data_IF_878246892626
#
_entry.id   IF_878246892626
#
_cell.length_a   1.000
_cell.length_b   1.000
_cell.length_c   1.000
_cell.angle_alpha   90.00
_cell.angle_beta   90.00
_cell.angle_gamma   90.00
#
_symmetry.space_group_name_H-M   'P 1'
#
loop_
_entity.id
_entity.type
_entity.pdbx_description
1 polymer ?
#
# COMPACT_ATOMS: atom_id res chain seq x y z
N UNK A 1 -15.27 -23.68 24.05
CA UNK A 1 -14.43 -22.47 23.40
C UNK A 1 -13.45 -22.37 23.15
N UNK A 2 -13.23 -21.71 22.05
CA UNK A 2 -12.06 -21.86 21.16
C UNK A 2 -10.82 -21.09 22.22
N UNK A 3 -9.91 -21.72 22.86
CA UNK A 3 -8.90 -20.63 24.02
C UNK A 3 -8.10 -20.52 22.82
N UNK A 4 -7.77 -18.71 22.89
CA UNK A 4 -7.09 -18.20 22.37
C UNK A 4 -5.79 -18.32 22.70
N UNK A 5 -4.75 -18.32 22.36
CA UNK A 5 -3.29 -18.91 22.44
C UNK A 5 -2.90 -17.68 21.96
N UNK A 6 -1.59 -16.91 23.08
CA UNK A 6 -0.67 -15.87 22.49
C UNK A 6 0.23 -16.41 21.60
N UNK A 7 0.32 -15.71 20.49
CA UNK A 7 1.57 -16.25 19.30
C UNK A 7 2.50 -15.44 19.28
N UNK A 8 2.29 -14.14 19.59
CA UNK A 8 3.32 -13.00 19.32
C UNK A 8 3.35 -12.43 21.17
N UNK A 9 4.65 -12.85 21.92
CA UNK A 9 4.33 -11.95 23.43
C UNK A 9 4.68 -10.62 22.93
N UNK A 10 5.93 -10.29 22.31
CA UNK A 10 6.22 -9.27 22.21
C UNK A 10 5.92 -8.63 20.83
N UNK A 11 4.47 -7.85 20.23
CA UNK A 11 4.23 -7.36 19.27
C UNK A 11 3.72 -6.06 19.09
N UNK A 12 4.77 -5.03 17.83
CA UNK A 12 3.55 -3.97 17.60
C UNK A 12 2.43 -4.13 16.34
N UNK A 13 1.65 -3.50 16.78
CA UNK A 13 0.56 -2.72 16.09
C UNK A 13 0.49 -1.33 15.45
N UNK A 14 0.52 -1.13 14.16
CA UNK A 14 0.77 0.20 13.45
C UNK A 14 -0.84 0.37 12.76
N UNK A 15 -1.22 1.90 13.25
CA UNK A 15 -1.99 2.66 12.24
C UNK A 15 -1.01 3.80 11.85
N UNK A 16 -1.36 3.60 9.91
CA UNK A 16 -0.60 4.32 9.23
C UNK A 16 -1.30 5.57 8.40
N UNK A 17 -0.40 6.66 8.62
CA UNK A 17 -1.31 8.20 8.02
C UNK A 17 -0.41 8.11 6.99
N UNK A 18 -0.71 9.28 6.08
CA UNK A 18 -0.03 10.00 5.19
C UNK A 18 1.39 10.78 5.83
N UNK A 19 0.82 11.28 6.99
CA UNK A 19 2.33 12.04 7.67
C UNK A 19 3.13 11.40 9.13
N UNK A 20 2.09 10.74 9.80
CA UNK A 20 2.82 10.13 10.60
C UNK A 20 2.31 8.26 10.78
N UNK A 21 2.97 7.78 11.52
CA UNK A 21 2.97 6.13 11.82
C UNK A 21 2.15 6.32 13.74
N UNK A 22 1.67 6.10 14.37
CA UNK A 22 1.17 5.16 15.95
C UNK A 22 1.34 4.26 15.54
N UNK A 23 2.86 3.86 16.75
CA UNK A 23 3.16 2.51 16.57
C UNK A 23 2.48 2.00 18.12
N UNK A 24 2.44 1.14 18.42
CA UNK A 24 2.14 0.55 19.92
C UNK A 24 2.48 -0.82 19.79
N UNK A 25 3.89 -0.90 20.99
CA UNK A 25 3.92 -2.03 21.18
C UNK A 25 3.33 -2.33 22.50
N UNK A 26 2.84 -4.15 22.08
CA UNK A 26 2.56 -4.92 23.40
C UNK A 26 3.13 -6.01 23.88
N UNK A 27 3.85 -5.54 25.19
CA UNK A 27 4.19 -6.58 25.69
C UNK A 27 3.49 -7.72 26.56
N UNK A 28 2.76 -9.36 26.70
CA UNK A 28 2.23 -10.36 27.03
C UNK A 28 3.47 -10.77 27.84
N UNK A 29 2.65 -10.90 29.22
CA UNK A 29 3.28 -12.28 29.69
C UNK A 29 2.76 -13.42 30.13
N UNK A 30 3.51 -14.57 30.22
CA UNK A 30 3.08 -15.81 30.44
C UNK A 30 1.36 -16.27 31.22
N UNK A 31 1.34 -14.97 32.09
CA UNK A 31 -0.17 -14.69 32.84
C UNK A 31 -1.45 -13.89 31.73
N UNK A 32 -1.13 -13.99 30.14
CA UNK A 32 -1.72 -13.14 29.26
C UNK A 32 -1.84 -11.52 29.60
N UNK A 33 -1.37 -10.73 31.13
CA UNK A 33 -0.90 -9.59 31.09
C UNK A 33 -0.61 -9.09 30.35
N UNK A 34 -0.86 -8.01 29.35
CA UNK A 34 -0.65 -7.07 28.03
C UNK A 34 -0.18 -5.77 28.79
N UNK A 35 0.85 -5.15 28.53
CA UNK A 35 1.13 -3.88 29.06
C UNK A 35 1.62 -3.23 27.32
N UNK A 36 1.59 -2.29 26.86
CA UNK A 36 1.91 -1.38 26.13
C UNK A 36 2.65 -0.06 26.20
N UNK A 37 3.72 0.00 25.14
CA UNK A 37 4.22 1.11 24.47
C UNK A 37 3.69 2.13 23.64
N UNK A 38 3.34 3.14 23.57
CA UNK A 38 2.65 3.55 22.31
C UNK A 38 3.83 4.93 22.02
N UNK A 39 3.85 5.42 20.61
CA UNK A 39 4.78 6.15 20.35
C UNK A 39 4.63 6.71 18.51
N UNK A 40 4.74 8.00 18.57
CA UNK A 40 4.19 8.35 17.25
C UNK A 40 5.55 9.22 16.44
N UNK A 41 5.30 8.70 15.17
CA UNK A 41 6.98 8.88 14.13
C UNK A 41 6.12 9.57 13.46
N UNK A 42 6.96 10.10 12.26
CA UNK A 42 6.56 10.93 11.06
C UNK A 42 7.18 9.77 10.19
N UNK A 43 6.43 10.07 8.51
CA UNK A 43 6.81 9.34 7.89
C UNK A 43 8.12 9.97 7.09
N UNK A 44 9.13 10.37 7.56
CA UNK A 44 10.46 10.79 7.00
C UNK A 44 11.20 9.86 6.44
N UNK A 45 12.35 9.00 6.34
CA UNK A 45 13.45 8.11 6.10
C UNK A 45 13.66 8.54 7.53
N UNK A 46 14.60 9.25 8.14
CA UNK A 46 15.09 9.54 9.79
C UNK A 46 14.14 8.96 10.76
N UNK A 47 12.66 9.41 10.79
CA UNK A 47 12.05 8.79 11.62
C UNK A 47 11.42 7.58 11.31
N UNK A 48 10.92 6.65 10.31
CA UNK A 48 11.17 5.50 10.09
C UNK A 48 12.28 4.87 10.59
N UNK A 49 13.72 5.02 10.41
CA UNK A 49 14.62 4.55 10.86
C UNK A 49 14.77 4.52 12.18
N UNK A 50 14.01 5.58 13.13
CA UNK A 50 13.89 5.70 14.05
C UNK A 50 12.75 4.78 14.99
N UNK A 51 12.20 4.47 13.95
CA UNK A 51 11.07 3.75 14.49
C UNK A 51 11.60 2.03 14.46
N UNK A 52 12.48 2.00 13.74
CA UNK A 52 13.07 0.41 13.36
C UNK A 52 14.26 0.39 14.35
N UNK A 53 15.29 1.61 15.08
CA UNK A 53 15.61 1.40 15.62
C UNK A 53 14.65 1.34 17.42
N UNK A 54 13.64 2.12 17.19
CA UNK A 54 13.05 1.74 18.37
C UNK A 54 11.79 0.30 18.79
N UNK A 55 11.84 -0.13 17.81
CA UNK A 55 11.30 -1.56 17.59
C UNK A 55 12.54 -2.60 18.27
N UNK A 56 13.27 -2.24 17.60
CA UNK A 56 14.92 -3.16 18.03
C UNK A 56 15.22 -3.27 19.38
N UNK A 57 15.41 -2.01 19.95
CA UNK A 57 15.47 -1.31 20.81
C UNK A 57 14.40 -2.24 22.32
N UNK A 58 13.61 -2.46 21.69
CA UNK A 58 12.38 -3.33 23.05
C UNK A 58 12.33 -4.63 22.24
N UNK A 59 13.13 -5.31 21.14
CA UNK A 59 12.90 -6.45 21.00
C UNK A 59 12.02 -6.84 20.12
N UNK A 60 10.71 -6.14 19.46
CA UNK A 60 10.02 -6.21 18.77
C UNK A 60 10.06 -6.20 17.50
N UNK A 61 10.35 -7.66 17.05
CA UNK A 61 10.08 -7.98 15.48
C UNK A 61 9.02 -8.22 14.64
N UNK A 62 7.91 -8.77 15.63
CA UNK A 62 6.46 -9.29 15.08
C UNK A 62 6.08 -7.87 14.57
N UNK A 63 5.51 -7.26 13.63
CA UNK A 63 5.09 -5.92 13.63
C UNK A 63 3.55 -6.42 12.57
N UNK A 64 2.47 -6.00 13.13
CA UNK A 64 1.27 -5.72 12.13
C UNK A 64 0.71 -4.09 12.21
N UNK A 65 0.39 -4.19 10.62
CA UNK A 65 -0.26 -2.56 10.00
C UNK A 65 -1.14 -2.75 8.85
N UNK A 66 -2.10 -1.73 9.21
CA UNK A 66 -3.44 -1.77 8.39
C UNK A 66 -3.19 -1.15 7.24
N UNK A 67 -3.38 -1.84 6.08
CA UNK A 67 -3.27 -1.39 4.50
C UNK A 67 -4.28 0.18 4.05
N UNK A 68 -3.70 1.23 5.31
CA UNK A 68 -4.18 2.56 4.47
C UNK A 68 -3.62 3.27 3.17
N UNK A 69 -3.86 2.64 2.06
CA UNK A 69 -4.18 2.91 0.72
C UNK A 69 -2.10 2.38 0.12
N UNK A 70 -1.43 3.57 0.10
CA UNK A 70 0.07 3.36 -0.32
C UNK A 70 0.91 3.88 0.74
N UNK A 71 0.42 4.28 1.69
CA UNK A 71 1.57 4.38 2.86
C UNK A 71 2.16 3.77 3.53
N UNK A 72 1.93 2.13 3.58
CA UNK A 72 2.09 1.25 4.50
C UNK A 72 3.51 0.73 3.96
N UNK A 73 3.85 1.26 2.26
CA UNK A 73 5.07 0.82 1.63
C UNK A 73 6.09 0.99 2.35
N UNK A 74 6.62 2.99 2.40
CA UNK A 74 7.77 2.87 2.58
C UNK A 74 8.10 2.29 4.16
N UNK A 75 7.50 1.85 4.83
CA UNK A 75 7.46 1.32 6.05
C UNK A 75 7.59 0.14 6.02
N UNK A 76 6.77 -0.68 5.53
CA UNK A 76 7.25 -1.97 4.82
C UNK A 76 8.47 -2.23 4.45
N UNK A 77 8.88 -1.37 3.49
CA UNK A 77 10.50 -1.29 2.67
C UNK A 77 11.67 -1.09 4.43
N UNK A 78 11.41 0.01 5.13
CA UNK A 78 12.27 0.08 5.99
C UNK A 78 12.37 -1.19 6.97
N UNK A 79 11.35 -1.47 7.23
CA UNK A 79 11.38 -2.79 8.01
C UNK A 79 11.74 -4.26 8.04
N UNK A 80 11.29 -4.55 6.20
CA UNK A 80 11.74 -5.68 5.61
C UNK A 80 13.05 -6.92 6.15
N UNK A 81 13.93 -6.25 6.69
CA UNK A 81 15.37 -7.15 6.58
C UNK A 81 15.16 -7.20 7.96
N UNK A 82 14.53 -6.61 8.45
CA UNK A 82 14.80 -7.22 10.36
C UNK A 82 13.42 -6.81 11.20
N UNK A 83 12.26 -7.30 10.91
CA UNK A 83 11.20 -7.58 11.36
C UNK A 83 10.05 -8.34 10.77
N UNK A 84 9.05 -9.72 11.27
CA UNK A 84 8.70 -9.72 10.15
C UNK A 84 7.10 -8.89 10.41
N UNK A 85 6.85 -8.04 8.98
CA UNK A 85 5.60 -7.26 9.02
C UNK A 85 4.77 -8.13 7.92
N UNK A 86 3.57 -8.08 8.74
CA UNK A 86 2.25 -8.09 8.28
C UNK A 86 1.75 -7.13 7.95
N UNK A 87 0.64 -6.92 6.73
CA UNK A 87 -0.17 -5.48 6.46
C UNK A 87 -1.11 -6.44 6.26
N UNK A 88 -1.87 -5.64 7.13
CA UNK A 88 -3.82 -6.51 7.53
C UNK A 88 -4.38 -5.93 6.42
N UNK A 89 -5.29 -6.22 6.20
CA UNK A 89 -6.13 -6.00 5.17
C UNK A 89 -8.19 -5.16 6.16
N UNK A 90 -7.53 -4.17 6.00
CA UNK A 90 -8.57 -2.98 6.11
C UNK A 90 -9.99 -4.12 7.22
N UNK A 91 -10.95 -4.81 5.86
CA UNK A 91 -11.98 -5.32 5.58
C UNK A 91 -12.02 -5.92 7.09
N UNK A 92 -11.11 -6.83 7.28
CA UNK A 92 -11.01 -7.86 8.48
C UNK A 92 -10.78 -7.42 9.63
N UNK A 93 -9.81 -6.12 10.11
CA UNK A 93 -9.28 -5.33 11.02
C UNK A 93 -10.49 -4.87 11.51
N UNK A 94 -11.24 -4.21 10.61
CA UNK A 94 -12.63 -3.85 10.87
C UNK A 94 -14.16 -4.33 10.97
N UNK A 95 -14.19 -5.91 11.04
CA UNK A 95 -15.25 -7.24 11.15
C UNK A 95 -14.72 -7.11 12.08
N UNK A 96 -13.91 -7.22 12.94
CA UNK A 96 -14.05 -7.60 14.40
C UNK A 96 -14.57 -6.60 15.19
N UNK A 97 -15.54 -6.91 15.90
CA UNK A 97 -16.19 -5.77 17.15
C UNK A 97 -15.73 -5.82 18.27
N UNK A 98 -14.60 -4.04 18.57
CA UNK A 98 -14.34 -4.31 19.05
C UNK A 98 -14.21 -2.63 19.37
N UNK A 99 -13.61 -2.18 20.91
CA UNK A 99 -13.97 -1.12 21.22
C UNK A 99 -12.36 0.11 20.03
N UNK A 100 -13.04 -0.05 18.77
CA UNK A 100 -12.29 0.63 17.74
C UNK A 100 -12.60 2.13 18.70
N UNK A 101 -11.82 3.13 19.11
CA UNK A 101 -11.43 4.34 19.31
C UNK A 101 -10.63 4.96 18.34
N UNK A 102 -10.68 5.92 17.85
CA UNK A 102 -9.87 6.81 16.80
C UNK A 102 -8.15 7.26 17.57
N UNK A 103 -8.31 7.12 19.34
CA UNK A 103 -7.55 7.36 19.64
C UNK A 103 -6.29 5.80 19.61
N UNK A 104 -6.82 4.83 19.98
CA UNK A 104 -6.59 3.52 20.03
C UNK A 104 -6.46 2.43 18.63
N UNK A 105 -6.49 2.93 17.82
CA UNK A 105 -6.30 1.91 16.64
C UNK A 105 -5.22 1.11 16.22
N UNK A 106 -4.25 1.37 16.65
CA UNK A 106 -2.73 0.71 16.80
C UNK A 106 -2.97 -0.51 18.17
N UNK A 107 -3.41 -0.16 18.74
CA UNK A 107 -3.08 -1.08 20.17
C UNK A 107 -4.22 -2.15 20.29
N UNK A 108 -5.56 -1.48 19.44
CA UNK A 108 -6.54 -2.97 18.99
C UNK A 108 -5.50 -3.82 17.48
N UNK A 109 -4.76 -3.25 16.58
CA UNK A 109 -3.71 -4.04 15.87
C UNK A 109 -3.18 -4.64 16.49
N UNK A 110 -2.47 -3.92 17.30
CA UNK A 110 -1.94 -5.07 18.10
C UNK A 110 -2.21 -6.12 19.35
N UNK A 111 -3.42 -5.98 19.64
CA UNK A 111 -4.17 -6.89 20.64
C UNK A 111 -4.84 -8.13 19.84
N UNK A 112 -5.49 -7.34 18.07
CA UNK A 112 -5.65 -8.70 17.16
C UNK A 112 -4.42 -9.59 16.67
N UNK A 113 -3.62 -8.95 16.32
CA UNK A 113 -2.04 -9.51 15.82
C UNK A 113 -1.06 -10.63 16.45
N UNK A 114 -1.14 -10.39 18.11
CA UNK A 114 -0.79 -10.88 19.24
C UNK A 114 -1.33 -12.28 19.56
N UNK A 115 -2.77 -12.65 19.25
CA UNK A 115 -3.31 -13.99 19.05
C UNK A 115 -3.16 -14.52 17.45
N UNK A 116 -2.67 -13.63 16.40
CA UNK A 116 -3.14 -14.17 14.93
C UNK A 116 -4.37 -14.32 14.25
N UNK A 117 -5.36 -13.60 14.70
CA UNK A 117 -6.39 -13.77 14.31
C UNK A 117 -6.47 -12.92 12.72
N UNK A 118 -5.60 -11.72 13.05
CA UNK A 118 -5.59 -11.22 11.35
C UNK A 118 -4.90 -11.77 10.28
N UNK A 119 -5.85 -11.85 8.79
CA UNK A 119 -4.76 -12.44 7.59
C UNK A 119 -4.46 -11.76 7.19
N UNK A 120 -3.09 -12.89 6.97
CA UNK A 120 -1.84 -11.21 6.27
C UNK A 120 -2.52 -11.15 4.85
N UNK A 121 -1.84 -10.24 4.40
CA UNK A 121 -1.92 -9.87 2.66
C UNK A 121 -0.86 -10.47 2.15
N UNK A 122 -0.69 -11.54 1.01
CA UNK A 122 0.25 -12.04 0.28
C UNK A 122 1.38 -10.39 -0.11
N UNK A 123 2.60 -10.09 0.25
CA UNK A 123 3.24 -9.38 -0.10
C UNK A 123 4.27 -10.32 -0.88
N UNK A 124 4.79 -10.02 -1.96
CA UNK A 124 6.21 -10.98 -2.48
C UNK A 124 7.11 -10.35 -2.12
N UNK A 125 8.52 -11.08 -2.78
CA UNK A 125 9.78 -10.79 -2.21
C UNK A 125 10.21 -9.29 -3.27
N UNK A 126 10.58 -8.65 -3.00
CA UNK A 126 11.30 -7.20 -3.48
C UNK A 126 11.14 -7.25 -4.98
N UNK A 127 11.96 -8.20 -5.36
CA UNK A 127 12.13 -8.23 -6.87
C UNK A 127 10.83 -8.22 -7.90
N UNK A 128 10.06 -9.26 -7.04
CA UNK A 128 8.66 -9.22 -7.93
C UNK A 128 8.25 -8.23 -7.69
N UNK A 129 7.95 -7.16 -6.79
CA UNK A 129 7.15 -6.79 -6.36
C UNK A 129 7.91 -5.08 -7.08
N UNK A 130 8.97 -4.64 -7.88
CA UNK A 130 9.63 -3.80 -8.60
C UNK A 130 9.49 -4.25 -10.53
N UNK A 131 9.31 -5.37 -10.36
CA UNK A 131 8.99 -6.12 -11.55
C UNK A 131 7.16 -5.78 -12.04
N UNK A 132 6.25 -6.19 -10.71
CA UNK A 132 4.80 -5.77 -10.75
C UNK A 132 4.34 -4.19 -11.54
N UNK A 133 5.24 -3.49 -10.50
CA UNK A 133 4.96 -1.60 -10.71
C UNK A 133 5.89 -1.25 -12.09
N UNK A 134 6.55 -2.08 -12.20
CA UNK A 134 7.20 -1.97 -13.77
C UNK A 134 6.02 -2.12 -15.50
N UNK A 135 5.28 -3.45 -15.07
CA UNK A 135 4.78 -3.68 -16.38
C UNK A 135 3.12 -3.19 -15.67
N UNK A 136 2.62 -2.79 -14.73
CA UNK A 136 1.48 -1.92 -14.40
C UNK A 136 2.17 -0.49 -15.03
N UNK A 137 2.78 -0.17 -15.17
CA UNK A 137 3.28 1.33 -15.72
C UNK A 137 3.16 1.15 -16.90
N UNK A 138 3.79 -0.18 -17.65
CA UNK A 138 3.76 0.20 -18.76
C UNK A 138 2.12 -0.23 -19.32
N UNK A 139 1.54 -1.05 -18.73
CA UNK A 139 0.17 -0.95 -19.17
C UNK A 139 -0.39 0.09 -18.75
N UNK A 140 -0.19 0.96 -18.23
CA UNK A 140 -1.09 2.74 -17.74
C UNK A 140 -0.35 3.19 -19.20
N UNK A 141 0.36 3.01 -19.36
CA UNK A 141 1.32 3.85 -20.68
C UNK A 141 -0.03 3.53 -22.01
N UNK A 142 0.50 2.04 -22.43
CA UNK A 142 -0.67 1.64 -23.63
C UNK A 142 -1.71 1.96 -23.54
N UNK A 143 -2.79 1.57 -22.36
CA UNK A 143 -3.87 2.48 -21.88
C UNK A 143 -3.66 3.94 -22.28
N UNK A 144 -3.15 4.84 -21.87
CA UNK A 144 -2.92 6.12 -21.98
C UNK A 144 -2.74 6.79 -23.54
N UNK A 145 -2.09 5.65 -24.10
CA UNK A 145 -1.68 6.06 -25.87
C UNK A 145 -2.58 5.27 -27.19
N UNK A 146 -3.72 4.51 -26.21
CA UNK A 146 -5.14 4.73 -27.01
C UNK A 146 -5.88 5.35 -26.15
N UNK A 147 -6.01 5.78 -25.64
CA UNK A 147 -6.84 7.27 -24.85
C UNK A 147 -6.51 8.61 -25.79
N UNK A 148 -4.99 8.53 -25.81
CA UNK A 148 -4.71 9.74 -26.78
C UNK A 148 -4.93 9.72 -28.15
N UNK A 149 -4.88 8.59 -28.95
CA UNK A 149 -5.35 8.01 -30.28
C UNK A 149 -6.98 8.23 -30.38
N UNK A 150 -7.73 7.77 -29.24
CA UNK A 150 -9.06 7.56 -29.51
C UNK A 150 -9.41 9.46 -29.45
N UNK A 151 -9.04 10.14 -28.41
CA UNK A 151 -8.81 11.81 -28.55
C UNK A 151 -8.96 12.23 -29.95
N UNK A 152 -7.67 11.83 -30.87
CA UNK A 152 -7.02 12.59 -31.67
C UNK A 152 -8.49 12.43 -32.57
N UNK A 153 -8.38 11.26 -32.85
CA UNK A 153 -9.97 10.30 -33.70
C UNK A 153 -11.02 11.17 -33.76
N UNK A 154 -11.45 11.29 -32.63
CA UNK A 154 -12.42 12.05 -31.98
C UNK A 154 -12.53 13.51 -32.41
N UNK A 155 -11.56 13.74 -32.25
CA UNK A 155 -10.78 15.68 -32.79
C UNK A 155 -11.59 16.04 -34.73
N UNK A 156 -10.68 14.84 -35.59
CA UNK A 156 -11.09 14.94 -36.83
C UNK A 156 -12.87 14.45 -36.74
N UNK A 157 -13.27 13.84 -36.41
CA UNK A 157 -14.50 13.52 -36.52
C UNK A 157 -15.41 14.41 -36.32
N UNK A 158 -15.32 15.51 -35.19
CA UNK A 158 -15.93 16.40 -34.87
C UNK A 158 -15.57 18.01 -36.08
N UNK A 159 -14.30 17.58 -36.57
CA UNK A 159 -14.43 18.67 -37.77
C UNK A 159 -14.14 18.29 -38.43
N UNK A 160 -15.32 17.27 -38.91
CA UNK A 160 -15.66 16.55 -40.41
C UNK A 160 -14.55 16.18 -40.86
N UNK A 161 -13.64 15.70 -40.66
CA UNK A 161 -12.50 15.02 -41.29
C UNK A 161 -12.39 13.42 -41.28
N UNK A 162 -13.33 12.93 -41.69
CA UNK A 162 -13.10 11.39 -41.95
C UNK A 162 -11.93 10.44 -42.33
N UNK A 163 -10.64 10.77 -42.10
CA UNK A 163 -9.61 10.21 -42.29
C UNK A 163 -9.59 8.69 -42.10
N UNK A 164 -10.51 8.67 -40.92
CA UNK A 164 -10.30 7.24 -40.36
C UNK A 164 -11.42 5.83 -41.29
N UNK A 165 -11.96 6.50 -42.54
CA UNK A 165 -12.85 5.88 -43.02
C UNK A 165 -12.15 5.87 -44.38
N UNK A 166 -10.92 6.46 -44.98
CA UNK A 166 -10.22 6.28 -45.95
C UNK A 166 -8.90 5.39 -45.99
N UNK A 167 -8.29 5.64 -44.53
CA UNK A 167 -6.83 5.35 -44.33
C UNK A 167 -7.19 3.88 -43.86
N UNK A 168 -6.41 3.16 -43.21
CA UNK A 168 -5.92 1.77 -42.84
C UNK A 168 -5.40 2.30 -41.67
N UNK A 169 -4.63 3.19 -41.80
CA UNK A 169 -3.37 3.69 -40.16
C UNK A 169 -3.96 5.18 -40.16
N UNK A 170 -4.79 5.58 -39.15
CA UNK A 170 -4.54 6.79 -39.10
C UNK A 170 -3.54 7.55 -38.50
N UNK A 171 -2.58 7.03 -37.61
CA UNK A 171 -0.99 7.33 -37.41
C UNK A 171 -0.20 7.02 -38.00
N UNK A 172 0.02 6.61 -39.52
CA UNK A 172 0.53 6.08 -40.29
C UNK A 172 1.12 7.79 -40.82
N UNK A 173 2.58 7.53 -41.27
CA UNK A 173 3.35 8.84 -41.67
C UNK A 173 1.94 9.26 -43.08
N UNK A 174 1.46 8.60 -43.91
CA UNK A 174 0.37 9.53 -45.14
C UNK A 174 -0.36 10.02 -43.75
N UNK A 175 -1.08 9.81 -42.87
CA UNK A 175 -2.08 10.44 -42.18
C UNK A 175 -1.32 11.50 -41.62
N UNK A 176 -0.27 11.70 -41.06
CA UNK A 176 0.26 12.65 -40.23
C UNK A 176 0.79 13.76 -41.17
N UNK A 177 1.20 13.66 -42.42
CA UNK A 177 1.29 14.31 -43.63
C UNK A 177 0.22 15.52 -43.71
N UNK A 178 -1.22 14.57 -44.76
CA UNK A 178 -2.49 15.33 -44.25
C UNK A 178 -2.84 15.95 -43.21
N UNK A 179 -2.52 15.15 -41.92
CA UNK A 179 -3.05 16.49 -41.15
C UNK A 179 -1.91 17.65 -40.68
N UNK A 180 -0.94 17.54 -40.72
CA UNK A 180 0.02 18.61 -40.67
C UNK A 180 -0.25 19.51 -41.67
N UNK A 181 -0.72 19.10 -43.15
CA UNK A 181 -0.97 20.17 -44.16
C UNK A 181 -2.64 20.65 -44.06
N UNK A 182 -3.10 20.33 -43.25
CA UNK A 182 -4.49 20.72 -42.94
C UNK A 182 -4.56 22.01 -42.00
N UNK A 183 -3.33 21.67 -40.28
CA UNK A 183 -3.27 22.41 -39.72
C UNK A 183 -2.26 23.91 -40.04
N UNK A 184 -1.34 23.58 -40.86
CA UNK A 184 -0.63 24.65 -41.50
C UNK A 184 -1.36 25.68 -42.48
#
# INVERSE_FOLDING_TARGET
MAHLSIKHFVCCGMDVHKKFVVATIAFTDYRGVTTYKKKRFATFNSDLRALKKWLLDHRCTEVCMESTGKYWIPIFNILEDSCHVVVANPKYVRAIKGQKTDDKDSEWIADLFKFDIVPSSYIPCREIRALRELFRYRQKLIGHRSSEKNRFQNALTVSNIALSSVLTDTFGKSATAIVDYILT
#
